data_IF_709929894283
#
_entry.id   IF_709929894283
#
_cell.length_a   1.000
_cell.length_b   1.000
_cell.length_c   1.000
_cell.angle_alpha   90.00
_cell.angle_beta   90.00
_cell.angle_gamma   90.00
#
_symmetry.space_group_name_H-M   'P 1'
#
loop_
_entity.id
_entity.type
_entity.pdbx_description
1 polymer ?
#
# COMPACT_ATOMS: atom_id res chain seq x y z
N UNK A 1 -13.82 26.21 33.14
CA UNK A 1 -12.72 25.21 33.48
C UNK A 1 -13.45 24.55 32.32
N UNK A 2 -13.37 24.77 30.81
CA UNK A 2 -13.77 23.31 30.23
C UNK A 2 -12.20 22.90 29.69
N UNK A 3 -12.13 21.62 30.49
CA UNK A 3 -11.09 20.58 30.35
C UNK A 3 -11.59 19.83 28.65
N UNK A 4 -10.89 20.89 27.57
CA UNK A 4 -10.53 20.10 26.10
C UNK A 4 -9.83 18.79 26.76
N UNK A 5 -10.78 17.57 26.11
CA UNK A 5 -10.28 16.28 26.13
C UNK A 5 -9.49 16.27 25.18
N UNK A 6 -8.17 16.24 25.18
CA UNK A 6 -6.96 15.88 23.46
C UNK A 6 -7.37 14.20 23.75
N UNK A 7 -8.11 13.89 22.77
CA UNK A 7 -7.80 12.70 22.66
C UNK A 7 -6.92 12.18 22.10
N UNK A 8 -5.88 11.65 23.12
CA UNK A 8 -5.03 11.17 22.75
C UNK A 8 -5.36 9.95 21.39
N UNK A 9 -5.19 9.98 20.22
CA UNK A 9 -5.61 9.06 19.38
C UNK A 9 -3.91 8.32 19.78
N UNK A 10 -4.17 7.20 20.42
CA UNK A 10 -3.13 6.43 20.54
C UNK A 10 -2.73 6.11 19.18
N UNK A 11 -1.41 5.75 19.42
CA UNK A 11 -0.93 5.91 17.17
C UNK A 11 -1.11 4.07 17.92
N UNK A 12 -2.16 3.61 17.84
CA UNK A 12 -2.13 2.30 17.30
C UNK A 12 -1.78 1.69 16.10
N UNK A 13 -1.01 0.40 15.69
CA UNK A 13 -0.67 -0.08 14.84
C UNK A 13 -2.00 -0.27 13.65
N UNK A 14 -1.87 0.06 12.48
CA UNK A 14 -2.81 -0.45 11.49
C UNK A 14 -3.30 -1.67 11.26
N UNK A 15 -1.78 -2.92 11.63
CA UNK A 15 -1.68 -3.69 11.40
C UNK A 15 -2.81 -4.87 12.28
N UNK A 16 -3.38 -5.59 11.39
CA UNK A 16 -4.79 -6.39 11.72
C UNK A 16 -6.11 -5.54 12.11
N UNK A 17 -6.07 -4.49 11.82
CA UNK A 17 -7.83 -4.10 11.48
C UNK A 17 -8.54 -4.10 9.93
N UNK A 18 -9.30 -3.86 10.15
CA UNK A 18 -10.02 -3.69 9.29
C UNK A 18 -9.86 -2.53 8.43
N UNK A 19 -9.89 -2.22 6.60
CA UNK A 19 -10.26 -1.15 5.99
C UNK A 19 -11.51 -0.87 6.46
N UNK A 20 -11.36 0.78 6.76
CA UNK A 20 -12.27 2.26 6.68
C UNK A 20 -13.13 2.36 5.22
N UNK A 21 -14.28 2.58 5.22
CA UNK A 21 -14.90 2.89 4.08
C UNK A 21 -14.19 4.57 3.02
N UNK A 22 -14.01 3.77 2.44
CA UNK A 22 -13.47 5.13 1.30
C UNK A 22 -14.18 5.17 0.01
N UNK A 23 -14.15 6.10 -0.52
CA UNK A 23 -14.80 6.30 -1.98
C UNK A 23 -13.78 7.71 -2.61
N UNK A 24 -13.43 7.28 -4.14
CA UNK A 24 -12.34 8.33 -4.59
C UNK A 24 -12.44 7.71 -6.17
N UNK A 25 -12.24 9.02 -7.18
CA UNK A 25 -12.17 8.79 -7.95
C UNK A 25 -10.49 7.98 -8.77
N UNK A 26 -10.28 7.42 -9.90
CA UNK A 26 -9.03 7.09 -9.87
C UNK A 26 -8.86 7.27 -11.65
N UNK A 27 -7.72 7.51 -12.06
CA UNK A 27 -7.32 7.28 -13.53
C UNK A 27 -6.52 5.61 -13.73
N UNK A 28 -6.71 5.13 -14.81
CA UNK A 28 -6.54 3.66 -14.85
C UNK A 28 -7.05 3.69 -16.71
N UNK A 29 -6.04 3.46 -17.29
CA UNK A 29 -6.06 2.54 -18.82
C UNK A 29 -6.78 3.40 -19.83
N UNK A 30 -6.44 4.99 -19.54
CA UNK A 30 -7.30 5.68 -20.34
C UNK A 30 -8.84 6.44 -19.85
N UNK A 31 -8.87 6.22 -18.53
CA UNK A 31 -10.30 6.12 -18.08
C UNK A 31 -11.06 6.75 -16.70
N UNK A 32 -11.50 7.40 -16.41
CA UNK A 32 -11.73 7.67 -14.86
C UNK A 32 -13.00 6.76 -14.47
N UNK A 33 -12.51 6.31 -13.12
CA UNK A 33 -13.41 5.31 -12.36
C UNK A 33 -13.49 5.25 -11.15
N UNK A 34 -14.52 4.98 -10.14
CA UNK A 34 -14.64 5.08 -8.91
C UNK A 34 -14.50 3.85 -8.30
N UNK A 35 -13.41 4.06 -7.26
CA UNK A 35 -12.64 2.97 -6.10
C UNK A 35 -12.98 3.10 -5.02
N UNK A 36 -13.50 2.37 -4.66
CA UNK A 36 -14.23 2.22 -2.91
C UNK A 36 -13.04 0.86 -2.13
N UNK A 37 -13.70 0.93 -0.89
CA UNK A 37 -12.75 -0.22 0.15
C UNK A 37 -13.50 -2.13 -0.39
N UNK A 38 -14.73 -1.51 -1.21
CA UNK A 38 -15.44 -2.80 -1.61
C UNK A 38 -14.16 -3.40 -2.87
N UNK A 39 -13.44 -2.53 -3.69
CA UNK A 39 -12.76 -3.18 -4.78
C UNK A 39 -11.52 -3.43 -4.01
N UNK A 40 -11.15 -3.65 -3.13
CA UNK A 40 -9.85 -3.96 -2.29
C UNK A 40 -10.24 -5.27 -1.60
N UNK A 41 -11.60 -5.70 -1.61
CA UNK A 41 -11.92 -7.61 -1.26
C UNK A 41 -11.79 -8.15 -2.38
N UNK A 42 -11.96 -9.16 -1.43
CA UNK A 42 -11.90 -10.99 -2.39
C UNK A 42 -10.97 -10.92 -3.37
N UNK A 43 -9.25 -10.20 -2.86
CA UNK A 43 -8.61 -10.38 -3.18
C UNK A 43 -7.23 -9.69 -2.59
N UNK A 44 -6.23 -10.34 -3.33
CA UNK A 44 -4.75 -9.56 -2.48
C UNK A 44 -4.88 -7.72 -3.12
N UNK A 45 -4.38 -6.78 -2.15
CA UNK A 45 -4.39 -5.47 -2.67
C UNK A 45 -2.97 -4.62 -1.80
N UNK A 46 -2.46 -4.12 -2.67
CA UNK A 46 -1.42 -2.97 -2.19
C UNK A 46 -1.89 -1.52 -2.75
N UNK A 47 -1.85 -0.90 -1.22
CA UNK A 47 -2.23 0.71 -1.24
C UNK A 47 -1.12 1.44 -0.92
N UNK A 48 -0.59 2.13 -2.17
CA UNK A 48 0.88 2.61 -2.31
C UNK A 48 0.38 4.16 -2.33
N UNK A 49 0.44 4.87 -0.85
CA UNK A 49 0.57 6.19 -1.05
C UNK A 49 1.99 6.67 -1.24
N UNK A 50 1.86 7.82 -1.86
CA UNK A 50 3.42 8.88 -2.24
C UNK A 50 2.90 10.53 -2.31
N UNK A 51 3.61 11.25 -1.57
CA UNK A 51 3.35 12.69 -1.74
C UNK A 51 2.05 13.48 -3.12
N UNK A 52 2.80 13.49 -4.09
CA UNK A 52 2.54 14.14 -5.06
C UNK A 52 2.79 13.73 -6.61
N UNK A 53 1.92 13.72 -7.77
CA UNK A 53 3.05 13.86 -8.60
C UNK A 53 3.59 15.07 -9.29
N UNK A 54 4.08 14.99 -9.97
CA UNK A 54 5.44 15.59 -11.07
C UNK A 54 6.36 16.43 -9.95
N UNK A 55 6.83 14.91 -8.77
CA UNK A 55 7.77 15.23 -8.02
C UNK A 55 9.28 14.33 -8.25
N UNK A 56 10.04 13.98 -7.29
CA UNK A 56 11.22 13.83 -7.62
C UNK A 56 11.19 11.83 -7.63
N UNK A 57 10.80 11.47 -6.54
CA UNK A 57 11.20 10.26 -5.90
C UNK A 57 9.84 9.55 -6.71
N UNK A 58 8.93 10.40 -6.55
CA UNK A 58 7.87 9.55 -6.54
C UNK A 58 7.80 8.95 -8.15
N UNK A 59 7.80 9.28 -9.04
CA UNK A 59 7.92 8.52 -10.38
C UNK A 59 8.85 7.61 -10.42
N UNK A 60 10.00 7.63 -9.85
CA UNK A 60 11.19 6.79 -9.79
C UNK A 60 10.43 5.50 -8.60
N UNK A 61 9.27 5.67 -7.96
CA UNK A 61 9.06 3.97 -7.17
C UNK A 61 7.74 3.77 -8.07
N UNK A 62 6.58 4.78 -8.64
CA UNK A 62 6.12 4.04 -9.71
C UNK A 62 6.16 3.29 -10.82
N UNK A 63 7.29 3.81 -11.29
CA UNK A 63 7.93 3.17 -12.19
C UNK A 63 8.42 1.71 -11.72
N UNK A 64 9.28 1.91 -10.84
CA UNK A 64 9.83 -0.15 -10.44
C UNK A 64 8.46 -0.49 -10.18
N UNK A 65 7.45 -0.27 -9.66
CA UNK A 65 6.03 -0.48 -9.69
C UNK A 65 5.80 -1.18 -10.74
N UNK A 66 5.71 0.04 -11.65
CA UNK A 66 4.82 -0.78 -12.64
C UNK A 66 6.13 -1.67 -13.57
N UNK A 67 7.12 -1.58 -13.79
CA UNK A 67 8.06 -2.56 -14.32
C UNK A 67 8.17 -4.08 -13.64
N UNK A 68 7.25 -4.24 -12.33
CA UNK A 68 7.34 -5.33 -11.48
C UNK A 68 5.67 -5.43 -11.76
N UNK A 69 4.87 -4.91 -11.78
CA UNK A 69 2.93 -5.39 -12.02
C UNK A 69 2.79 -6.45 -12.31
N UNK A 70 3.35 -6.73 -13.41
CA UNK A 70 2.81 -8.34 -13.93
C UNK A 70 3.39 -9.24 -12.84
N UNK A 71 4.50 -9.38 -12.03
CA UNK A 71 4.63 -10.20 -11.00
C UNK A 71 3.54 -10.02 -9.92
N UNK A 72 3.28 -8.96 -9.57
CA UNK A 72 2.29 -8.89 -8.44
C UNK A 72 0.85 -9.41 -9.22
N UNK A 73 0.33 -9.16 -10.11
CA UNK A 73 -0.37 -9.83 -10.59
C UNK A 73 -0.93 -11.32 -11.49
N UNK A 74 0.31 -11.59 -11.13
CA UNK A 74 0.54 -13.66 -11.35
C UNK A 74 0.33 -13.64 -10.03
N UNK A 75 0.59 -13.09 -9.13
CA UNK A 75 0.32 -13.86 -7.42
C UNK A 75 -1.14 -13.19 -7.00
N UNK A 76 -1.72 -12.77 -8.24
CA UNK A 76 -3.30 -12.18 -7.74
C UNK A 76 -3.92 -11.51 -6.67
N UNK A 77 -2.73 -10.57 -6.61
CA UNK A 77 -2.39 -8.82 -6.19
C UNK A 77 -2.78 -7.72 -7.04
N UNK A 78 -3.30 -6.97 -6.87
CA UNK A 78 -3.79 -5.41 -7.00
C UNK A 78 -2.72 -4.44 -6.53
N UNK A 79 -2.77 -3.38 -7.16
CA UNK A 79 -1.59 -2.23 -6.90
C UNK A 79 -2.57 -1.28 -6.97
N UNK A 80 -2.97 -0.61 -5.68
CA UNK A 80 -3.14 0.78 -6.27
C UNK A 80 -2.60 2.17 -5.64
N UNK A 81 -2.30 3.06 -6.78
CA UNK A 81 -1.24 3.96 -6.14
C UNK A 81 -2.14 5.11 -5.57
N UNK A 82 -2.04 6.00 -4.43
CA UNK A 82 -2.62 7.15 -4.04
C UNK A 82 -1.62 8.42 -3.79
N UNK A 83 -2.07 9.66 -3.91
CA UNK A 83 -2.02 10.96 -3.22
C UNK A 83 -2.87 11.45 -3.10
N UNK A 84 -2.95 12.76 -2.85
CA UNK A 84 -3.32 14.21 -2.38
C UNK A 84 -4.41 15.01 -3.64
N UNK A 85 -3.82 14.63 -4.83
CA UNK A 85 -3.94 15.16 -5.99
C UNK A 85 -5.34 14.50 -6.57
N UNK A 86 -5.67 14.92 -7.28
CA UNK A 86 -7.12 14.68 -8.42
C UNK A 86 -6.67 13.91 -9.09
N UNK A 87 -7.41 13.05 -9.83
CA UNK A 87 -7.42 12.17 -11.07
C UNK A 87 -7.60 12.51 -12.56
N UNK A 88 -7.74 13.82 -12.65
CA UNK A 88 -6.94 14.56 -13.34
C UNK A 88 -5.79 14.78 -13.71
N UNK A 89 -5.04 15.39 -12.37
CA UNK A 89 -3.75 15.46 -12.66
C UNK A 89 -2.69 14.10 -13.12
N UNK A 90 -3.20 12.55 -11.96
CA UNK A 90 -2.57 11.51 -12.87
C UNK A 90 -2.67 11.56 -14.16
N UNK A 91 -4.22 11.73 -14.87
CA UNK A 91 -4.00 11.47 -16.02
C UNK A 91 -3.00 12.60 -16.90
N UNK A 92 -3.13 13.64 -16.42
CA UNK A 92 -1.74 14.36 -16.91
C UNK A 92 -0.78 14.29 -16.51
N UNK A 93 -0.36 13.45 -15.53
CA UNK A 93 0.90 13.07 -15.45
C UNK A 93 1.67 11.90 -16.22
N UNK A 94 0.74 11.10 -16.63
CA UNK A 94 0.69 10.19 -17.77
C UNK A 94 1.13 10.28 -18.48
N UNK A 95 0.20 11.22 -19.02
CA UNK A 95 0.27 11.85 -20.50
C UNK A 95 1.64 12.34 -21.03
N UNK A 96 2.11 13.20 -20.10
CA UNK A 96 3.26 14.27 -19.95
C UNK A 96 4.96 13.18 -19.28
N UNK A 97 4.64 12.17 -18.63
CA UNK A 97 5.66 11.57 -18.18
C UNK A 97 6.22 10.34 -18.87
N UNK A 98 7.33 9.64 -19.17
CA UNK A 98 7.63 8.42 -19.68
C UNK A 98 7.87 7.60 -18.40
N UNK A 99 8.34 7.84 -17.51
CA UNK A 99 8.23 6.77 -16.35
C UNK A 99 6.65 6.24 -16.37
N UNK A 100 5.53 7.50 -16.14
CA UNK A 100 4.61 7.35 -15.42
C UNK A 100 3.42 6.54 -16.79
N UNK A 101 3.89 6.67 -17.63
CA UNK A 101 3.22 6.22 -18.98
C UNK A 101 3.21 4.60 -18.97
N UNK A 102 4.25 4.20 -17.74
CA UNK A 102 4.22 2.39 -17.79
C UNK A 102 2.96 2.08 -16.69
N UNK A 103 2.25 2.71 -15.90
CA UNK A 103 1.86 2.75 -15.06
C UNK A 103 0.33 1.72 -15.72
N UNK A 104 0.27 0.85 -15.20
CA UNK A 104 -1.14 0.65 -15.79
C UNK A 104 -2.71 -0.21 -14.66
N UNK A 105 -2.13 0.05 -13.37
CA UNK A 105 -2.84 -0.02 -11.86
C UNK A 105 -3.80 1.01 -11.71
N UNK A 106 -4.38 1.09 -10.64
CA UNK A 106 -5.26 2.41 -10.70
C UNK A 106 -4.22 3.41 -9.77
N UNK A 107 -4.36 4.66 -10.09
CA UNK A 107 -3.90 5.61 -9.60
C UNK A 107 -4.96 6.38 -9.31
N UNK A 108 -5.68 6.27 -7.88
CA UNK A 108 -6.57 6.84 -6.95
C UNK A 108 -6.17 8.49 -6.45
N UNK A 109 -7.11 9.46 -6.77
CA UNK A 109 -7.31 10.70 -6.39
C UNK A 109 -7.81 11.15 -5.17
N UNK A 110 -6.67 11.42 -4.26
CA UNK A 110 -7.56 11.53 -2.70
C UNK A 110 -7.52 13.32 -2.16
N UNK A 111 -8.12 13.80 -3.13
CA UNK A 111 -7.86 15.70 -2.97
C UNK A 111 -8.44 16.29 -1.88
N UNK A 112 -9.39 15.22 -0.86
CA UNK A 112 -9.99 15.34 0.25
C UNK A 112 -9.56 15.17 1.78
N UNK A 113 -8.32 14.03 1.20
CA UNK A 113 -7.36 13.56 2.32
C UNK A 113 -8.30 12.36 2.94
N UNK A 114 -9.70 11.96 2.49
CA UNK A 114 -10.10 11.32 3.68
C UNK A 114 -8.97 9.61 3.73
N UNK A 115 -8.75 9.30 2.44
CA UNK A 115 -8.38 7.78 2.56
C UNK A 115 -6.38 7.94 3.11
N UNK A 116 -6.25 9.34 2.96
CA UNK A 116 -4.98 9.32 3.12
C UNK A 116 -4.82 9.18 5.25
N UNK A 117 -5.82 10.02 5.34
CA UNK A 117 -6.19 9.64 7.04
C UNK A 117 -6.49 8.80 7.57
N UNK A 118 -7.21 7.83 6.36
CA UNK A 118 -7.73 6.83 6.92
C UNK A 118 -7.10 5.99 7.38
N UNK A 119 -5.71 5.79 6.83
CA UNK A 119 -4.38 5.12 6.55
C UNK A 119 -3.40 5.86 7.63
N UNK A 120 -3.93 6.83 8.54
CA UNK A 120 -2.74 7.43 8.81
C UNK A 120 -1.63 8.29 8.49
N UNK A 121 -1.64 8.83 7.02
CA UNK A 121 0.14 8.61 6.52
C UNK A 121 -0.63 10.42 6.12
N UNK A 122 -1.22 10.60 6.27
CA UNK A 122 -1.37 12.36 6.16
C UNK A 122 -0.83 13.31 7.00
N UNK A 123 0.36 13.98 5.80
CA UNK A 123 0.99 15.03 6.56
C UNK A 123 0.04 16.47 6.78
N UNK A 124 -0.66 16.72 8.15
CA UNK A 124 -1.95 17.77 8.00
C UNK A 124 -1.23 19.35 7.19
N UNK A 125 0.24 19.44 7.65
CA UNK A 125 1.08 21.02 7.53
C UNK A 125 1.14 20.98 6.01
N UNK A 126 1.08 20.11 4.96
CA UNK A 126 1.21 20.05 3.42
C UNK A 126 -0.04 20.13 2.88
N UNK A 127 -0.96 18.66 3.44
CA UNK A 127 -1.74 18.56 2.44
C UNK A 127 -1.14 17.37 2.03
N UNK A 128 -0.33 16.40 2.00
CA UNK A 128 -0.26 15.56 1.47
C UNK A 128 -0.09 14.29 2.26
N UNK A 129 0.25 13.03 1.66
CA UNK A 129 0.52 11.75 1.97
C UNK A 129 2.06 11.39 2.22
N UNK A 130 2.31 10.90 3.44
CA UNK A 130 3.39 9.98 3.61
C UNK A 130 3.58 9.10 2.56
N UNK A 131 5.27 8.38 2.34
CA UNK A 131 5.13 7.06 1.48
C UNK A 131 4.53 5.62 2.39
N UNK A 132 3.49 5.95 2.38
CA UNK A 132 2.51 4.66 3.33
C UNK A 132 2.80 3.55 2.03
N UNK A 133 3.28 1.96 2.64
CA UNK A 133 2.57 0.90 1.72
C UNK A 133 1.86 0.04 2.67
N UNK A 134 0.52 -0.18 2.61
CA UNK A 134 -0.46 -1.20 2.77
C UNK A 134 -0.88 -2.45 2.26
N UNK A 135 -0.60 -4.15 3.04
CA UNK A 135 -1.02 -4.48 1.83
C UNK A 135 -2.48 -5.22 2.85
N UNK A 136 -3.45 -5.98 1.95
CA UNK A 136 -4.57 -5.75 2.25
C UNK A 136 -4.92 -7.25 1.85
N UNK A 137 -5.18 -8.85 3.28
CA UNK A 137 -5.89 -9.49 2.32
C UNK A 137 -7.43 -9.49 1.75
N UNK A 138 -7.74 -10.95 1.27
CA UNK A 138 -9.24 -10.88 0.92
C UNK A 138 -10.26 -10.57 1.65
N UNK A 139 -9.92 -10.48 2.91
CA UNK A 139 -10.72 -9.97 3.44
C UNK A 139 -10.85 -8.73 3.99
N UNK A 140 -10.30 -8.04 3.21
CA UNK A 140 -9.81 -6.60 3.88
C UNK A 140 -9.10 -5.87 5.00
N UNK A 141 -8.18 -6.92 5.73
CA UNK A 141 -7.18 -7.01 7.25
C UNK A 141 -6.24 -6.25 6.57
N UNK A 142 -5.99 -5.12 7.28
CA UNK A 142 -4.53 -4.97 7.22
C UNK A 142 -3.40 -6.00 7.30
N UNK A 143 -2.31 -6.22 7.10
CA UNK A 143 -1.37 -7.28 7.51
C UNK A 143 0.17 -6.97 7.35
N UNK A 144 0.43 -5.91 6.58
CA UNK A 144 1.55 -5.31 6.66
C UNK A 144 1.18 -3.80 6.44
N UNK A 145 2.24 -2.62 7.02
CA UNK A 145 2.22 -1.26 7.20
C UNK A 145 3.69 -0.86 7.20
N UNK A 146 3.98 -0.43 5.74
CA UNK A 146 5.21 0.56 6.01
C UNK A 146 5.01 1.59 6.17
N UNK A 147 6.02 2.74 6.47
CA UNK A 147 6.03 3.81 6.38
C UNK A 147 7.31 4.53 6.23
N UNK A 148 7.61 5.20 5.09
CA UNK A 148 9.06 5.90 5.03
C UNK A 148 8.91 7.15 5.07
N UNK A 149 10.16 7.83 5.25
CA UNK A 149 10.51 9.57 5.29
C UNK A 149 10.21 9.72 3.55
N UNK A 150 10.18 10.98 3.62
CA UNK A 150 10.01 11.47 2.02
C UNK A 150 11.06 11.63 1.45
N UNK A 151 12.56 11.48 1.71
CA UNK A 151 13.30 10.95 1.16
C UNK A 151 13.78 9.81 0.83
N UNK A 152 12.85 8.33 1.50
CA UNK A 152 13.54 7.53 1.15
C UNK A 152 12.45 7.03 0.13
N UNK A 153 12.73 6.56 -0.69
CA UNK A 153 12.11 5.77 -2.38
C UNK A 153 12.04 4.07 -1.50
N UNK A 154 10.77 3.45 -2.06
CA UNK A 154 10.76 2.41 -1.89
C UNK A 154 11.36 1.16 -3.19
N UNK A 155 11.15 -0.11 -2.98
CA UNK A 155 11.76 -1.03 -3.63
C UNK A 155 10.57 -1.84 -3.91
N UNK A 156 10.06 -2.39 -5.30
CA UNK A 156 9.10 -3.17 -5.81
C UNK A 156 9.17 -4.80 -5.18
N UNK A 157 10.22 -5.08 -5.49
CA UNK A 157 10.21 -6.15 -5.38
C UNK A 157 10.59 -7.09 -3.97
N UNK A 158 10.27 -6.08 -3.02
CA UNK A 158 11.09 -6.18 -1.71
C UNK A 158 9.72 -6.10 -0.95
N UNK A 159 8.56 -5.29 -1.70
CA UNK A 159 7.12 -4.95 -1.70
C UNK A 159 6.65 -6.43 -2.47
N UNK A 160 6.48 -7.06 -3.38
CA UNK A 160 6.80 -8.13 -4.20
C UNK A 160 6.92 -9.00 -2.97
N UNK A 161 7.68 -9.50 -2.22
CA UNK A 161 8.44 -10.41 -1.37
C UNK A 161 7.92 -10.48 -0.27
N UNK A 162 6.84 -9.32 0.65
CA UNK A 162 6.53 -9.12 1.67
C UNK A 162 5.00 -9.78 1.23
N UNK A 163 4.44 -9.50 0.17
CA UNK A 163 2.85 -9.82 -0.17
C UNK A 163 2.81 -10.96 -0.09
N UNK A 164 4.57 -11.97 -0.79
CA UNK A 164 4.30 -13.68 -1.13
C UNK A 164 4.34 -14.00 0.46
N UNK A 165 5.10 -13.80 1.00
CA UNK A 165 5.09 -13.92 2.62
C UNK A 165 4.07 -14.05 3.21
N UNK A 166 2.98 -12.84 3.35
CA UNK A 166 1.87 -12.82 4.01
C UNK A 166 0.61 -13.75 2.97
N UNK A 167 0.53 -13.95 1.87
CA UNK A 167 -0.11 -15.18 1.20
C UNK A 167 0.54 -16.50 1.58
N UNK A 168 1.36 -16.84 1.68
CA UNK A 168 2.19 -18.07 2.50
C UNK A 168 1.44 -18.51 3.99
N UNK A 169 1.95 -17.34 4.60
CA UNK A 169 1.41 -17.13 6.23
C UNK A 169 0.09 -17.55 6.08
N UNK A 170 -0.89 -16.89 5.10
CA UNK A 170 -2.27 -17.08 5.20
C UNK A 170 -2.89 -18.78 5.00
N UNK A 171 -2.34 -18.79 3.58
CA UNK A 171 -2.62 -20.46 3.25
C UNK A 171 -1.94 -21.31 4.23
N UNK A 172 -1.30 -21.07 4.98
CA UNK A 172 -0.50 -22.19 5.39
C UNK A 172 -0.66 -21.75 7.06
N UNK A 173 -1.66 -22.35 7.75
CA UNK A 173 -1.79 -21.64 9.20
C UNK A 173 -1.34 -22.28 10.17
N UNK A 174 -0.32 -21.70 11.25
CA UNK A 174 0.60 -22.37 12.18
C UNK A 174 2.29 -22.50 11.44
N UNK A 175 2.23 -21.68 10.36
CA UNK A 175 3.44 -21.56 9.64
C UNK A 175 4.08 -20.39 9.87
N UNK A 176 5.55 -20.02 9.94
CA UNK A 176 5.89 -18.58 9.75
C UNK A 176 7.26 -18.74 9.04
N UNK A 177 7.42 -17.47 8.22
CA UNK A 177 8.83 -17.09 7.18
C UNK A 177 9.44 -16.28 7.69
N UNK A 178 10.74 -16.89 7.48
CA UNK A 178 11.74 -16.42 8.38
C UNK A 178 12.36 -15.16 7.94
N UNK A 179 13.21 -14.33 8.16
CA UNK A 179 13.83 -13.01 7.84
C UNK A 179 14.19 -13.34 6.26
N UNK A 180 14.05 -12.55 5.02
CA UNK A 180 14.46 -13.12 4.06
C UNK A 180 13.89 -14.07 3.35
N UNK A 181 12.88 -14.74 3.28
CA UNK A 181 12.16 -15.86 3.05
C UNK A 181 11.67 -15.21 1.38
N UNK A 182 11.77 -16.00 0.81
CA UNK A 182 11.33 -16.34 -0.66
C UNK A 182 10.66 -17.29 -0.90
N UNK A 183 9.72 -17.56 -2.19
CA UNK A 183 8.76 -18.64 -1.64
C UNK A 183 9.67 -19.90 -2.44
N UNK A 184 9.53 -20.76 -1.80
CA UNK A 184 10.23 -21.79 -2.29
C UNK A 184 11.25 -22.51 -1.38
N UNK A 185 11.90 -21.38 -0.52
CA UNK A 185 12.27 -21.68 1.16
C UNK A 185 12.10 -22.19 2.27
N UNK A 186 12.74 -22.40 3.45
CA UNK A 186 12.20 -23.28 4.42
C UNK A 186 11.48 -22.23 5.14
N UNK A 187 10.58 -22.79 5.44
CA UNK A 187 9.74 -22.28 6.83
C UNK A 187 9.89 -22.87 8.08
N UNK A 188 9.34 -21.98 8.79
CA UNK A 188 9.81 -22.71 10.34
C UNK A 188 7.81 -22.54 10.76
N UNK A 189 7.81 -24.36 11.56
CA UNK A 189 6.45 -24.38 12.35
C UNK A 189 7.01 -24.31 14.14
N UNK A 190 6.68 -22.69 14.83
CA UNK A 190 6.62 -22.66 15.88
C UNK A 190 6.44 -23.86 17.16
N UNK A 191 7.64 -24.51 17.89
CA UNK A 191 7.43 -25.32 18.85
C UNK A 191 8.25 -24.75 20.09
N UNK A 192 8.24 -25.40 21.14
CA UNK A 192 8.76 -24.88 22.11
C UNK A 192 9.90 -25.53 21.75
N UNK A 193 10.61 -26.78 21.11
CA UNK A 193 11.42 -27.17 21.14
C UNK A 193 12.24 -26.51 19.93
N UNK A 194 11.98 -25.50 19.68
CA UNK A 194 12.91 -24.53 18.60
C UNK A 194 13.43 -23.34 19.57
N UNK A 195 12.72 -22.95 20.88
CA UNK A 195 12.96 -22.24 21.62
C UNK A 195 14.71 -21.60 21.91
N UNK A 196 15.75 -21.06 21.49
CA UNK A 196 16.87 -20.94 21.42
C UNK A 196 18.34 -21.76 20.26
N UNK A 197 17.35 -22.90 19.50
CA UNK A 197 18.09 -23.67 18.76
C UNK A 197 17.85 -23.10 17.16
N UNK A 198 17.49 -21.80 17.01
CA UNK A 198 17.54 -20.72 15.44
C UNK A 198 17.93 -19.19 16.12
#
# INVERSE_FOLDING_TARGET
>A
LEFRRVLFRSLMSLVGTQLQSFSVEAFQGFEFKKITDADLKGKWSVVFFYPADFTFVCPTELEDLADNYAEFKKIGCEIYSVSTDTHFTHKAWHDSSEAIKKVEFPMLGDPTGQMTRNFGVMIESAGLAQRGTFVINPEGRIVICEIHDEGIGRDAKELLRKVQAAQFVEANPGMVCPAKWKPGQKTLKPSIDLVGKI
#
